data_IF_062019597805
#
_entry.id   IF_062019597805
#
_cell.length_a   1.000
_cell.length_b   1.000
_cell.length_c   1.000
_cell.angle_alpha   90.00
_cell.angle_beta   90.00
_cell.angle_gamma   90.00
#
_symmetry.space_group_name_H-M   'P 1'
#
loop_
_entity.id
_entity.type
_entity.pdbx_description
1 polymer ?
#
# COMPACT_ATOMS: atom_id res chain seq x y z
N UNK A 1 11.17 9.48 14.45
CA UNK A 1 11.50 8.65 13.77
C UNK A 1 9.95 8.12 14.54
N UNK A 2 9.34 6.99 13.87
CA UNK A 2 7.91 6.04 13.95
C UNK A 2 8.66 5.06 13.49
N UNK A 3 8.08 3.94 14.65
CA UNK A 3 8.96 2.59 14.31
C UNK A 3 7.47 1.97 14.40
N UNK A 4 7.17 1.36 12.78
CA UNK A 4 5.72 0.35 12.17
C UNK A 4 6.41 -0.71 12.28
N UNK A 5 5.79 -2.11 13.16
CA UNK A 5 6.07 -3.06 13.04
C UNK A 5 4.88 -4.19 12.45
N UNK A 6 5.50 -4.53 11.51
CA UNK A 6 4.81 -5.48 10.43
C UNK A 6 4.67 -6.87 11.33
N UNK A 7 4.05 -7.92 11.55
CA UNK A 7 3.85 -9.33 12.07
C UNK A 7 3.25 -10.13 11.32
N UNK A 8 3.70 -10.81 10.69
CA UNK A 8 3.59 -12.10 9.95
C UNK A 8 3.03 -13.71 10.59
N UNK A 9 3.08 -14.40 10.34
CA UNK A 9 2.28 -15.51 11.33
C UNK A 9 3.65 -15.84 12.09
N UNK A 10 4.80 -15.58 11.67
CA UNK A 10 6.50 -16.57 12.43
C UNK A 10 7.58 -15.25 12.83
N UNK A 11 7.15 -13.76 12.05
CA UNK A 11 8.09 -13.13 11.95
C UNK A 11 7.68 -11.68 12.22
N UNK A 12 8.27 -10.62 13.33
CA UNK A 12 8.24 -9.10 12.84
C UNK A 12 8.94 -8.67 12.70
N UNK A 13 8.77 -8.08 11.94
CA UNK A 13 9.94 -6.89 11.36
C UNK A 13 9.54 -5.54 11.61
N UNK A 14 10.62 -5.12 12.05
CA UNK A 14 10.45 -3.16 12.28
C UNK A 14 10.97 -2.53 10.95
N UNK A 15 9.98 -1.31 11.22
CA UNK A 15 10.45 -0.10 9.54
C UNK A 15 10.40 0.98 10.54
N UNK A 16 11.52 1.83 10.31
CA UNK A 16 12.03 3.02 10.84
C UNK A 16 11.36 4.37 9.98
N UNK A 17 10.92 5.19 9.89
CA UNK A 17 9.88 6.13 9.24
C UNK A 17 10.24 7.41 9.76
N UNK A 18 10.34 8.49 9.10
CA UNK A 18 10.26 9.64 9.31
C UNK A 18 8.72 9.64 9.87
N UNK A 19 8.26 10.66 10.64
CA UNK A 19 7.10 11.10 11.06
C UNK A 19 5.96 12.28 10.11
N UNK A 20 7.54 12.85 9.83
CA UNK A 20 6.82 13.91 9.20
C UNK A 20 6.35 13.51 7.68
N UNK A 21 6.89 13.05 6.98
CA UNK A 21 6.83 11.64 5.64
C UNK A 21 5.41 10.78 5.78
N UNK A 22 5.41 10.28 6.37
CA UNK A 22 4.26 9.44 7.24
C UNK A 22 2.78 10.55 7.13
N UNK A 23 3.30 11.17 8.24
CA UNK A 23 1.44 12.32 8.52
C UNK A 23 1.06 12.92 7.24
N UNK A 24 2.28 13.44 6.37
CA UNK A 24 1.96 14.23 5.10
C UNK A 24 1.12 13.17 4.55
N UNK A 25 1.71 11.93 3.97
CA UNK A 25 1.27 10.97 2.73
C UNK A 25 0.25 9.71 3.59
N UNK A 26 -0.51 10.08 4.61
CA UNK A 26 -1.35 9.19 5.31
C UNK A 26 -2.12 9.54 6.19
N UNK A 27 -3.44 9.67 6.15
CA UNK A 27 -4.50 10.29 6.70
C UNK A 27 -4.29 9.13 8.29
N UNK A 28 -4.51 8.15 8.24
CA UNK A 28 -4.10 6.96 9.07
C UNK A 28 -3.37 7.57 10.23
N UNK A 29 -1.88 7.45 9.55
CA UNK A 29 -0.83 7.57 10.61
C UNK A 29 -0.54 9.73 10.69
N UNK A 30 -1.29 10.38 10.44
CA UNK A 30 -1.31 11.12 10.61
C UNK A 30 -2.00 11.68 12.11
N UNK A 31 -3.86 10.93 12.13
CA UNK A 31 -4.56 10.39 12.84
C UNK A 31 -3.72 9.44 14.70
N UNK A 32 -3.04 8.22 14.25
CA UNK A 32 -2.52 7.64 14.85
C UNK A 32 -1.77 8.25 15.48
N UNK A 33 -0.77 9.44 15.15
CA UNK A 33 0.67 9.59 15.36
C UNK A 33 -0.28 11.19 16.74
N UNK A 34 -0.89 11.75 16.01
CA UNK A 34 -1.26 13.36 16.61
C UNK A 34 -2.66 13.15 17.57
N UNK A 35 -3.76 12.08 17.68
CA UNK A 35 -4.58 12.31 17.77
C UNK A 35 -4.68 11.59 19.40
N UNK A 36 -3.78 11.77 19.90
CA UNK A 36 -3.64 11.03 21.20
C UNK A 36 -3.72 10.08 21.79
N UNK A 37 -3.56 8.76 20.94
CA UNK A 37 -3.63 7.53 21.38
C UNK A 37 -2.47 7.45 22.01
N UNK A 38 -2.53 5.90 23.16
CA UNK A 38 -0.96 5.27 23.56
C UNK A 38 -0.30 5.05 22.88
N UNK A 39 -0.56 4.76 21.34
CA UNK A 39 0.62 4.73 20.15
C UNK A 39 1.11 6.02 20.26
N UNK A 40 0.79 7.37 20.10
CA UNK A 40 1.71 8.40 20.28
C UNK A 40 3.03 8.59 21.33
N UNK A 41 2.45 7.78 22.45
CA UNK A 41 3.62 8.06 23.65
C UNK A 41 4.78 7.12 23.19
N UNK A 42 4.20 5.70 22.53
CA UNK A 42 5.38 4.69 22.76
C UNK A 42 6.04 4.66 20.80
N UNK A 43 5.55 5.69 20.09
CA UNK A 43 6.00 5.90 19.29
C UNK A 43 5.91 4.20 17.81
N UNK A 44 5.25 3.52 18.43
CA UNK A 44 5.44 1.95 17.60
C UNK A 44 4.08 1.85 17.73
N UNK A 45 3.98 2.04 16.30
CA UNK A 45 2.44 0.91 15.19
C UNK A 45 2.46 -0.34 14.69
N UNK A 46 1.74 -1.35 15.41
CA UNK A 46 1.62 -2.41 14.98
C UNK A 46 0.77 -2.36 13.84
N UNK A 47 1.21 -3.24 13.09
CA UNK A 47 0.40 -3.26 11.13
C UNK A 47 0.49 -5.23 11.37
N UNK A 48 -1.18 -5.37 11.48
CA UNK A 48 -0.99 -7.10 12.07
C UNK A 48 -1.62 -7.69 10.74
N UNK A 49 -2.00 -7.25 9.52
CA UNK A 49 -2.80 -7.35 8.36
C UNK A 49 -2.00 -7.56 7.20
N UNK A 50 -0.62 -6.87 7.36
CA UNK A 50 0.13 -6.33 6.18
C UNK A 50 0.95 -7.23 5.51
N UNK A 51 1.82 -7.38 4.48
CA UNK A 51 2.65 -8.34 4.49
C UNK A 51 4.18 -7.35 4.53
N UNK A 52 5.17 -7.92 5.00
CA UNK A 52 6.10 -7.49 4.70
C UNK A 52 6.74 -6.85 3.60
N UNK A 53 6.80 -7.36 2.35
CA UNK A 53 6.74 -6.72 1.59
C UNK A 53 6.06 -5.87 1.14
N UNK A 54 4.97 -5.90 0.91
CA UNK A 54 4.23 -4.86 0.52
C UNK A 54 4.61 -3.76 1.54
N UNK A 55 4.69 -3.39 2.64
CA UNK A 55 5.42 -2.37 3.73
C UNK A 55 6.48 -1.39 3.16
N UNK A 56 7.45 -2.97 2.64
CA UNK A 56 9.21 -2.55 1.94
C UNK A 56 8.78 -1.86 1.11
N UNK A 57 7.40 -1.96 0.06
CA UNK A 57 7.11 -1.31 -1.07
C UNK A 57 6.76 -0.14 -0.48
N UNK A 58 6.66 0.38 0.42
CA UNK A 58 6.00 1.39 0.75
C UNK A 58 6.56 2.24 1.31
N UNK A 59 7.47 1.67 2.19
CA UNK A 59 8.67 2.49 2.61
C UNK A 59 9.44 3.70 1.45
N UNK A 60 9.37 2.34 0.79
CA UNK A 60 10.59 2.86 -0.66
C UNK A 60 9.79 4.02 -1.31
N UNK A 61 8.78 3.53 -1.66
CA UNK A 61 7.86 4.83 -2.47
C UNK A 61 7.35 5.97 -1.86
N UNK A 62 7.62 5.72 -0.07
CA UNK A 62 7.21 6.94 0.94
C UNK A 62 8.76 8.08 0.81
N UNK A 63 9.90 7.38 0.30
CA UNK A 63 11.00 7.88 0.36
C UNK A 63 11.68 8.55 -1.40
N UNK A 64 11.46 7.80 -2.06
CA UNK A 64 11.38 7.84 -3.53
C UNK A 64 10.53 8.56 -4.55
N UNK A 65 9.61 8.79 -3.94
CA UNK A 65 8.04 8.71 -4.96
C UNK A 65 7.79 7.85 -5.75
N UNK A 66 8.56 6.57 -5.92
CA UNK A 66 8.16 5.44 -6.78
C UNK A 66 8.22 4.26 -6.44
N UNK A 67 7.45 3.08 -6.81
CA UNK A 67 7.51 1.83 -6.30
C UNK A 67 8.93 1.42 -6.88
N UNK A 68 9.76 0.38 -6.65
CA UNK A 68 10.46 -0.26 -7.28
C UNK A 68 10.47 -1.15 -8.39
N UNK A 69 11.55 -1.35 -9.01
CA UNK A 69 11.59 -2.08 -10.55
C UNK A 69 10.67 -1.52 -11.35
N UNK A 70 11.01 -1.71 -12.50
CA UNK A 70 10.06 -1.08 -13.87
C UNK A 70 8.07 -1.80 -13.17
N UNK A 71 7.65 -1.21 -14.15
CA UNK A 71 6.02 -2.04 -13.95
C UNK A 71 5.95 -3.81 -14.55
N UNK A 72 7.31 -3.81 -15.03
CA UNK A 72 7.80 -4.97 -15.97
C UNK A 72 7.53 -6.19 -14.84
N UNK A 73 8.56 -5.92 -13.39
CA UNK A 73 9.08 -6.67 -12.19
C UNK A 73 8.16 -6.75 -11.60
N UNK A 74 6.97 -5.82 -11.46
CA UNK A 74 6.06 -6.28 -10.53
C UNK A 74 4.78 -7.40 -10.83
N UNK A 75 4.24 -8.16 -10.25
CA UNK A 75 3.09 -9.32 -10.31
C UNK A 75 1.65 -8.41 -10.04
N UNK A 76 0.45 -8.05 -10.93
CA UNK A 76 -0.30 -7.57 -10.71
C UNK A 76 -0.88 -8.22 -9.64
N UNK A 77 -1.25 -9.07 -8.94
CA UNK A 77 -1.56 -9.30 -7.69
C UNK A 77 -0.47 -8.23 -6.36
N UNK A 78 0.27 -8.31 -6.89
CA UNK A 78 1.32 -7.10 -6.11
C UNK A 78 0.76 -6.42 -5.76
N UNK A 79 0.75 -5.45 -6.72
CA UNK A 79 0.08 -4.05 -7.30
C UNK A 79 -1.16 -3.65 -6.65
N UNK A 80 -2.17 -4.66 -6.87
CA UNK A 80 -3.32 -4.53 -6.12
C UNK A 80 -3.33 -4.94 -4.44
N UNK A 81 -2.73 -5.61 -4.07
CA UNK A 81 -2.09 -5.85 -2.47
C UNK A 81 -1.25 -4.37 -1.85
N UNK A 82 -0.48 -3.56 -2.86
CA UNK A 82 -0.14 -2.26 -2.73
C UNK A 82 -1.11 -0.80 -2.46
N UNK A 83 -2.22 -1.16 -3.34
CA UNK A 83 -3.18 -0.35 -3.85
C UNK A 83 -4.15 -0.17 -2.26
N UNK A 84 -4.45 -1.67 -2.38
CA UNK A 84 -5.29 -2.04 -1.33
C UNK A 84 -4.71 -1.21 0.27
N UNK A 85 -3.54 -1.48 0.52
CA UNK A 85 -2.86 -1.39 1.19
C UNK A 85 -2.60 0.46 1.49
N UNK A 86 -2.47 1.01 0.48
CA UNK A 86 -2.49 2.58 0.65
C UNK A 86 -4.38 2.56 0.99
N UNK A 87 -5.14 1.81 0.25
CA UNK A 87 -6.78 2.79 0.43
C UNK A 87 -6.96 2.66 2.19
N UNK A 88 -6.26 1.24 2.80
CA UNK A 88 -6.33 0.93 4.10
C UNK A 88 -5.81 1.94 5.09
N UNK A 89 -4.82 2.43 5.08
CA UNK A 89 -3.83 3.76 5.24
C UNK A 89 -4.17 5.19 4.61
N UNK A 90 -5.48 5.06 4.10
CA UNK A 90 -5.29 6.79 3.76
C UNK A 90 -4.50 7.54 2.84
N UNK A 91 -3.42 6.21 1.47
CA UNK A 91 -1.95 7.00 1.14
C UNK A 91 -2.65 7.30 0.03
N UNK A 92 -3.78 8.13 -0.99
CA UNK A 92 -3.99 8.16 -2.41
C UNK A 92 -2.71 8.27 -3.31
N UNK A 93 -1.21 8.85 -2.86
CA UNK A 93 -0.43 9.08 -3.56
C UNK A 93 0.47 7.27 -4.13
N UNK A 94 0.17 6.68 -2.97
CA UNK A 94 0.73 5.17 -3.03
C UNK A 94 -0.45 4.54 -3.89
N UNK A 95 -1.52 4.36 -4.05
CA UNK A 95 -2.81 4.06 -4.71
C UNK A 95 -2.41 4.56 -6.40
N UNK A 96 -2.19 5.89 -6.83
CA UNK A 96 -1.83 6.42 -8.00
C UNK A 96 -0.70 5.33 -8.07
N UNK A 97 0.22 5.47 -7.47
CA UNK A 97 1.52 4.82 -8.06
C UNK A 97 1.48 3.06 -8.54
N UNK A 98 0.60 2.96 -7.38
CA UNK A 98 -0.03 1.21 -7.98
C UNK A 98 -0.78 1.06 -9.17
N UNK A 99 -1.54 1.79 -9.53
CA UNK A 99 -2.09 2.09 -10.77
C UNK A 99 -1.56 2.27 -12.12
N UNK A 100 -1.00 3.19 -12.04
CA UNK A 100 0.18 3.90 -13.07
C UNK A 100 1.24 2.84 -13.47
N UNK A 101 1.34 2.07 -12.53
CA UNK A 101 2.27 0.90 -12.80
C UNK A 101 1.24 -0.50 -13.34
N UNK A 102 -0.07 -0.46 -13.11
CA UNK A 102 -0.81 -1.34 -13.96
C UNK A 102 -1.22 -1.29 -15.24
N UNK A 103 -1.55 0.37 -15.26
CA UNK A 103 -1.97 1.18 -16.19
C UNK A 103 -0.51 0.44 -17.51
N UNK A 104 0.86 1.20 -17.58
CA UNK A 104 1.87 0.57 -17.89
C UNK A 104 2.26 -0.85 -18.43
N UNK A 105 2.20 -2.08 -17.22
CA UNK A 105 1.95 -2.94 -18.22
C UNK A 105 1.20 -3.17 -18.96
N UNK A 106 -0.06 -2.90 -18.89
CA UNK A 106 -1.24 -2.91 -19.70
C UNK A 106 -0.84 -2.54 -21.10
N UNK A 107 -0.48 -1.64 -20.99
CA UNK A 107 0.05 -0.52 -22.41
C UNK A 107 1.01 -1.28 -22.94
N UNK A 108 2.00 -1.86 -22.10
CA UNK A 108 3.13 -2.98 -22.99
C UNK A 108 2.64 -4.14 -23.64
N UNK A 109 1.83 -4.52 -23.58
CA UNK A 109 0.37 -5.47 -24.35
C UNK A 109 0.11 -6.70 -23.44
N UNK A 110 0.24 -6.67 -22.24
CA UNK A 110 -0.52 -7.61 -21.29
C UNK A 110 -1.55 -6.98 -20.75
N UNK A 111 -2.57 -8.54 -21.00
CA UNK A 111 -3.62 -7.78 -20.29
C UNK A 111 -4.12 -8.61 -18.66
N UNK A 112 -5.31 -7.63 -18.06
CA UNK A 112 -5.14 -8.50 -16.70
C UNK A 112 -6.06 -10.06 -16.91
N UNK A 113 -5.25 -11.06 -16.33
CA UNK A 113 -5.84 -11.73 -16.00
C UNK A 113 -7.11 -12.10 -14.89
N UNK A 114 -8.17 -12.93 -16.11
CA UNK A 114 -10.03 -13.20 -14.79
C UNK A 114 -9.57 -13.11 -13.09
N UNK A 115 -8.56 -14.07 -12.74
CA UNK A 115 -8.33 -14.32 -11.25
C UNK A 115 -7.78 -13.36 -10.71
N UNK A 116 -7.02 -12.24 -11.71
CA UNK A 116 -6.63 -11.01 -10.67
C UNK A 116 -7.64 -10.53 -10.77
N UNK A 117 -9.07 -9.96 -11.13
CA UNK A 117 -10.21 -9.44 -11.07
C UNK A 117 -10.91 -10.14 -9.53
N UNK A 118 -10.73 -10.89 -9.37
CA UNK A 118 -11.44 -11.88 -8.19
C UNK A 118 -10.83 -11.11 -6.66
N UNK A 119 -9.74 -11.45 -7.29
CA UNK A 119 -9.22 -10.86 -6.01
C UNK A 119 -9.41 -9.14 -5.94
N UNK A 120 -9.18 -8.54 -6.03
CA UNK A 120 -10.14 -7.45 -6.55
C UNK A 120 -11.00 -7.53 -5.93
N UNK A 121 -11.97 -7.61 -5.95
CA UNK A 121 -13.45 -7.94 -5.66
C UNK A 121 -13.25 -8.79 -4.42
N UNK A 122 -12.76 -9.33 -3.54
CA UNK A 122 -12.51 -10.00 -2.36
C UNK A 122 -11.50 -9.06 -1.49
N UNK A 123 -11.17 -8.02 -2.05
CA UNK A 123 -9.87 -7.13 -0.94
C UNK A 123 -10.73 -5.57 -1.14
N UNK A 124 -11.52 -5.20 -1.68
CA UNK A 124 -12.33 -4.09 -1.72
C UNK A 124 -13.81 -3.66 -1.58
N UNK A 125 -14.51 -3.27 -1.22
CA UNK A 125 -16.06 -2.57 -0.89
C UNK A 125 -16.21 -2.39 -2.19
N UNK A 126 -17.33 -2.68 -2.47
CA UNK A 126 -18.22 -2.40 -3.86
C UNK A 126 -18.18 -1.18 -4.70
N UNK A 127 -18.10 -0.36 -3.79
CA UNK A 127 -17.94 1.17 -4.52
C UNK A 127 -16.58 1.63 -4.85
N UNK A 128 -15.53 0.44 -4.34
CA UNK A 128 -14.27 0.81 -4.45
C UNK A 128 -13.72 1.46 -5.94
N UNK A 129 -12.60 2.11 -6.00
CA UNK A 129 -11.75 3.00 -7.51
C UNK A 129 -10.75 2.11 -7.88
N UNK A 130 -10.66 0.83 -7.33
CA UNK A 130 -9.95 -0.28 -7.95
C UNK A 130 -10.87 -0.94 -8.80
N UNK A 131 -12.09 -1.61 -8.45
CA UNK A 131 -13.17 -2.41 -8.87
C UNK A 131 -13.81 -1.56 -10.15
N UNK A 132 -13.63 -0.17 -10.41
CA UNK A 132 -14.69 0.20 -11.18
C UNK A 132 -13.39 0.22 -12.34
N UNK A 133 -11.97 0.85 -12.07
CA UNK A 133 -10.40 0.59 -12.84
C UNK A 133 -10.59 -0.38 -13.69
N UNK A 134 -10.57 -1.75 -13.07
CA UNK A 134 -10.38 -3.35 -13.77
C UNK A 134 -11.37 -3.65 -14.42
N UNK A 135 -12.82 -3.03 -14.94
CA UNK A 135 -14.16 -3.16 -15.50
C UNK A 135 -13.82 -2.02 -16.47
N UNK A 136 -13.62 -1.24 -16.18
CA UNK A 136 -13.45 0.45 -17.51
C UNK A 136 -12.52 0.29 -18.50
N UNK A 137 -11.45 -0.75 -18.19
CA UNK A 137 -10.26 -0.99 -18.84
C UNK A 137 -10.17 -1.62 -20.13
#
# INVERSE_FOLDING_TARGET
IVTVEVTNRSETKSFFLHEGLLCHNSSYFKAAINGGFAESSKRVIPLSRTSINVMEAFQMWLYNGKLFGGAEDMGYTFLFQIWVFGDMLGVPGLQNAAIDSVHKKISTGWSIPSHRIDYVYQNTPSGSALRKYVVDM
#
